data_IF_946000340921
#
_entry.id   IF_946000340921
#
_cell.length_a   1.000
_cell.length_b   1.000
_cell.length_c   1.000
_cell.angle_alpha   90.00
_cell.angle_beta   90.00
_cell.angle_gamma   90.00
#
_symmetry.space_group_name_H-M   'P 1'
#
loop_
_entity.id
_entity.type
_entity.pdbx_description
1 polymer ?
#
# COMPACT_ATOMS: atom_id res chain seq x y z
N UNK A 1 7.70 -24.62 14.58
CA UNK A 1 8.03 -23.98 14.22
C UNK A 1 7.47 -22.78 13.73
N UNK A 2 7.32 -21.68 14.34
CA UNK A 2 6.69 -20.73 14.43
C UNK A 2 6.96 -19.85 13.45
N UNK A 3 7.91 -19.90 13.14
CA UNK A 3 9.34 -19.38 12.11
C UNK A 3 8.53 -19.06 10.91
N UNK A 4 7.66 -19.85 10.11
CA UNK A 4 7.27 -19.34 9.25
C UNK A 4 6.36 -18.32 9.30
N UNK A 5 5.43 -18.36 10.20
CA UNK A 5 4.47 -17.33 9.63
C UNK A 5 5.11 -16.11 10.91
N UNK A 6 6.20 -15.57 10.84
CA UNK A 6 7.01 -14.68 10.85
C UNK A 6 6.11 -13.03 10.43
N UNK A 7 5.35 -13.21 9.92
CA UNK A 7 4.91 -12.48 9.05
C UNK A 7 3.86 -11.30 10.21
N UNK A 8 3.92 -10.34 10.54
CA UNK A 8 2.94 -9.44 11.38
C UNK A 8 2.39 -8.02 10.15
N UNK A 9 1.47 -7.80 10.17
CA UNK A 9 0.72 -6.95 9.61
C UNK A 9 0.26 -5.54 10.77
N UNK A 10 0.54 -4.24 11.40
CA UNK A 10 0.43 -3.05 11.70
C UNK A 10 0.01 -2.45 10.78
N UNK A 11 -0.62 -1.02 11.64
CA UNK A 11 -0.87 0.36 11.13
C UNK A 11 0.99 1.09 11.67
N UNK A 12 1.39 1.65 10.71
CA UNK A 12 2.43 2.43 11.04
C UNK A 12 1.75 4.04 11.87
N UNK A 13 3.30 3.73 12.87
CA UNK A 13 3.07 5.21 13.55
C UNK A 13 3.97 6.12 13.34
N UNK A 14 4.36 7.05 13.93
CA UNK A 14 5.13 8.41 13.29
C UNK A 14 6.56 7.89 13.62
N UNK A 15 6.62 7.35 14.35
CA UNK A 15 8.15 6.54 14.60
C UNK A 15 8.78 5.47 13.57
N UNK A 16 7.73 5.41 12.16
CA UNK A 16 8.11 4.41 11.21
C UNK A 16 8.11 5.05 10.31
N UNK A 17 8.28 6.49 9.76
CA UNK A 17 8.20 7.36 8.14
C UNK A 17 9.33 7.31 8.01
N UNK A 18 10.03 7.40 8.33
CA UNK A 18 11.34 7.45 8.02
C UNK A 18 12.04 6.42 7.04
N UNK A 19 11.37 5.06 7.74
CA UNK A 19 12.18 3.59 7.33
C UNK A 19 11.32 3.32 6.00
N UNK A 20 9.87 3.96 6.19
CA UNK A 20 8.84 3.40 5.21
C UNK A 20 9.19 4.32 3.68
N UNK A 21 9.85 5.65 3.99
CA UNK A 21 10.00 6.59 2.67
C UNK A 21 11.71 5.75 2.57
N UNK A 22 12.46 5.23 3.44
CA UNK A 22 13.52 4.66 2.62
C UNK A 22 13.17 3.10 1.87
N UNK A 23 11.80 2.45 2.58
CA UNK A 23 11.43 1.60 1.95
C UNK A 23 11.00 1.61 0.98
N UNK A 24 10.26 2.58 0.19
CA UNK A 24 10.05 2.83 -1.07
C UNK A 24 10.61 3.21 -2.36
N UNK A 25 12.08 3.80 -1.46
CA UNK A 25 13.10 3.82 -2.53
C UNK A 25 13.80 2.54 -3.36
N UNK A 26 13.82 1.60 -2.35
CA UNK A 26 13.84 0.21 -2.93
C UNK A 26 12.81 -0.71 -3.14
N UNK A 27 11.37 -0.41 -3.10
CA UNK A 27 10.41 -1.13 -3.36
C UNK A 27 9.58 -1.21 -4.51
N UNK A 28 9.22 0.60 -3.99
CA UNK A 28 8.07 0.67 -4.38
C UNK A 28 8.55 1.28 -6.21
N UNK A 29 7.38 1.29 -6.93
CA UNK A 29 7.87 1.76 -8.62
C UNK A 29 6.85 3.13 -8.52
N UNK A 30 7.68 4.03 -9.25
CA UNK A 30 7.10 5.51 -9.43
C UNK A 30 7.31 6.09 -8.33
N UNK A 31 7.44 7.54 -8.45
CA UNK A 31 7.15 8.37 -7.64
C UNK A 31 5.84 9.59 -7.54
N UNK A 32 5.53 10.20 -6.39
CA UNK A 32 4.56 10.98 -6.41
C UNK A 32 5.09 12.16 -5.77
N UNK A 33 4.62 13.31 -6.15
CA UNK A 33 5.32 14.87 -4.81
C UNK A 33 4.73 14.49 -3.61
N UNK A 34 3.61 13.49 -3.27
CA UNK A 34 3.07 13.77 -1.64
C UNK A 34 4.02 12.36 -1.11
N UNK A 35 4.81 11.82 -1.96
CA UNK A 35 6.01 10.83 -1.02
C UNK A 35 7.32 11.23 -0.50
N UNK A 36 6.62 12.00 0.18
CA UNK A 36 8.02 12.72 1.38
C UNK A 36 7.50 12.46 2.55
N UNK A 37 8.54 13.03 3.27
CA UNK A 37 8.23 13.33 4.93
C UNK A 37 7.00 13.69 5.16
N UNK A 38 6.32 15.19 4.78
CA UNK A 38 5.86 15.95 5.09
C UNK A 38 4.13 15.24 5.05
N UNK A 39 4.10 15.14 3.63
CA UNK A 39 2.92 14.13 3.09
C UNK A 39 2.73 13.07 3.77
N UNK A 40 3.46 11.90 3.67
CA UNK A 40 3.12 10.65 4.35
C UNK A 40 3.16 11.21 6.23
N UNK A 41 3.39 11.93 6.77
CA UNK A 41 3.01 12.04 8.32
C UNK A 41 1.68 13.11 8.65
N UNK A 42 1.48 14.05 7.60
CA UNK A 42 0.13 14.66 7.68
C UNK A 42 -1.30 13.24 6.75
N UNK A 43 -0.52 12.23 5.82
CA UNK A 43 -1.29 10.77 5.96
C UNK A 43 -1.72 9.68 7.66
N UNK A 44 -0.67 9.63 8.37
CA UNK A 44 -0.28 9.51 9.38
C UNK A 44 -0.97 9.91 10.63
N UNK A 45 -1.19 11.04 10.38
CA UNK A 45 -1.67 12.01 11.40
C UNK A 45 -3.14 12.23 11.32
N UNK A 46 -4.21 12.15 10.29
CA UNK A 46 -5.19 12.04 9.60
C UNK A 46 -5.75 11.11 9.92
N UNK A 47 -5.27 9.78 9.59
CA UNK A 47 -5.90 8.68 9.35
C UNK A 47 -5.12 7.18 9.89
N UNK A 48 -4.45 7.45 11.11
CA UNK A 48 -3.81 6.45 11.43
C UNK A 48 -3.84 4.97 11.02
N UNK A 49 -4.53 4.51 10.77
CA UNK A 49 -5.09 3.38 10.53
C UNK A 49 -4.54 3.08 9.00
N UNK A 50 -4.29 4.17 8.10
CA UNK A 50 -4.48 4.49 6.84
C UNK A 50 -3.02 3.07 5.80
N UNK A 51 -1.79 3.70 6.72
CA UNK A 51 -0.78 3.08 6.49
C UNK A 51 -0.41 1.83 6.92
N UNK A 52 -0.30 0.71 6.04
CA UNK A 52 -0.45 -0.54 6.91
C UNK A 52 1.04 -1.09 6.53
N UNK A 53 1.70 -2.02 7.55
CA UNK A 53 3.38 -2.31 7.28
C UNK A 53 2.52 -3.63 7.50
N UNK A 54 4.09 -4.56 6.73
CA UNK A 54 4.27 -5.80 6.86
C UNK A 54 5.61 -5.81 7.69
N UNK A 55 5.80 -6.92 8.63
CA UNK A 55 7.07 -6.86 8.93
C UNK A 55 7.03 -8.50 9.10
N UNK A 56 8.77 -8.78 8.84
CA UNK A 56 9.30 -10.54 9.56
C UNK A 56 10.38 -9.75 10.31
N UNK A 57 10.52 -10.72 11.53
CA UNK A 57 11.17 -10.86 12.70
C UNK A 57 11.35 -9.12 12.39
N UNK A 58 10.79 -7.93 12.58
CA UNK A 58 10.97 -6.80 12.71
C UNK A 58 11.72 -6.05 11.91
N UNK A 59 11.50 -6.61 10.39
CA UNK A 59 12.55 -5.82 9.21
C UNK A 59 11.21 -5.79 8.69
N UNK A 60 10.96 -4.30 8.17
CA UNK A 60 9.71 -3.84 6.76
C UNK A 60 9.78 -4.84 6.03
N UNK A 61 8.85 -5.31 5.34
CA UNK A 61 9.15 -6.01 4.01
C UNK A 61 7.87 -5.85 2.90
N UNK A 62 6.81 -5.13 3.89
CA UNK A 62 6.09 -4.65 2.53
C UNK A 62 4.99 -3.37 3.87
N UNK A 63 4.35 -3.04 2.35
CA UNK A 63 3.28 -1.34 2.66
C UNK A 63 2.17 -1.35 1.74
N UNK A 64 1.00 -0.81 2.59
CA UNK A 64 0.02 -0.38 1.60
C UNK A 64 -0.41 1.12 2.08
N UNK A 65 -1.10 1.74 1.56
CA UNK A 65 -2.27 2.84 1.72
C UNK A 65 -3.69 2.27 1.49
N UNK A 66 -4.54 2.05 2.69
CA UNK A 66 -5.43 1.53 2.43
C UNK A 66 -6.54 3.29 2.53
N UNK A 67 -6.67 4.33 1.75
CA UNK A 67 -7.22 5.57 2.07
C UNK A 67 -8.57 5.09 1.91
N UNK A 68 -9.62 5.60 2.81
CA UNK A 68 -10.88 5.43 2.71
C UNK A 68 -11.39 7.20 3.38
N UNK A 69 -12.15 8.44 2.07
CA UNK A 69 -12.44 9.19 2.18
C UNK A 69 -13.83 8.90 2.83
N UNK A 70 -14.25 8.44 3.34
CA UNK A 70 -16.13 8.24 3.95
C UNK A 70 -17.05 7.83 2.75
N UNK A 71 -16.62 7.58 1.52
CA UNK A 71 -17.40 6.80 0.79
C UNK A 71 -16.28 5.85 -0.62
N UNK A 72 -15.26 6.46 -1.11
CA UNK A 72 -14.68 5.47 -1.78
C UNK A 72 -13.36 4.91 -1.19
N UNK A 73 -13.12 3.76 -1.27
CA UNK A 73 -11.72 3.52 -1.07
C UNK A 73 -10.51 2.79 -2.14
N UNK A 74 -9.65 3.72 -1.66
CA UNK A 74 -8.33 3.82 -2.73
C UNK A 74 -7.05 3.19 -2.01
N UNK A 75 -6.49 2.00 -2.94
CA UNK A 75 -5.13 1.50 -2.55
C UNK A 75 -3.93 2.32 -3.51
N UNK A 76 -2.63 2.45 -2.37
CA UNK A 76 -1.65 3.48 -3.13
C UNK A 76 -0.74 2.41 -2.44
N UNK A 77 0.69 2.79 -2.78
CA UNK A 77 1.92 2.30 -2.34
C UNK A 77 1.65 0.82 -1.81
N UNK A 78 1.15 0.07 -2.76
CA UNK A 78 1.70 -1.61 -2.47
C UNK A 78 3.23 -1.46 -2.91
N UNK A 79 4.08 -2.23 -1.72
CA UNK A 79 4.87 -2.41 -2.42
C UNK A 79 5.55 -3.67 -1.50
N UNK A 80 6.50 -4.45 -1.72
CA UNK A 80 7.02 -5.68 -1.32
C UNK A 80 8.44 -5.35 -1.65
N UNK A 81 9.26 -5.80 -0.65
CA UNK A 81 10.94 -6.05 -0.92
C UNK A 81 11.21 -6.88 -1.84
N UNK A 82 11.74 -6.64 -2.80
CA UNK A 82 12.39 -7.88 -3.72
C UNK A 82 12.74 -9.08 -3.27
N UNK A 83 13.45 -9.06 -2.24
CA UNK A 83 13.66 -10.03 -2.00
C UNK A 83 12.75 -11.29 -0.97
N UNK A 84 11.25 -10.46 -0.75
CA UNK A 84 10.10 -11.32 -0.09
C UNK A 84 9.36 -11.36 -1.08
N UNK A 85 9.03 -10.59 -2.30
CA UNK A 85 8.43 -11.67 -3.10
C UNK A 85 8.22 -12.98 -3.54
N UNK A 86 6.78 -13.58 -3.67
CA UNK A 86 6.16 -14.70 -4.01
C UNK A 86 6.01 -15.43 -2.48
N UNK A 87 6.21 -14.38 -1.45
CA UNK A 87 5.87 -15.22 -0.09
C UNK A 87 4.31 -14.73 0.33
N UNK A 88 3.81 -14.20 -0.13
CA UNK A 88 2.14 -13.47 0.15
C UNK A 88 2.28 -12.90 0.92
N UNK A 89 3.24 -11.56 1.06
CA UNK A 89 3.27 -10.63 2.01
C UNK A 89 2.19 -9.66 0.91
N UNK A 90 2.23 -9.22 -0.28
CA UNK A 90 1.21 -8.06 -0.93
C UNK A 90 -0.11 -8.79 -0.84
N UNK A 91 -0.13 -10.02 -0.68
CA UNK A 91 -1.65 -10.96 -0.56
C UNK A 91 -2.21 -10.45 0.75
N UNK A 92 -1.06 -10.83 1.91
CA UNK A 92 -1.75 -10.33 3.00
C UNK A 92 -1.92 -8.72 3.31
N UNK A 93 -1.06 -7.72 2.58
CA UNK A 93 -1.73 -6.34 2.70
C UNK A 93 -2.91 -6.11 2.16
N UNK A 94 -2.95 -6.17 1.29
CA UNK A 94 -4.25 -6.44 0.44
C UNK A 94 -5.42 -6.91 1.19
N UNK A 95 -5.12 -7.98 1.68
CA UNK A 95 -6.48 -8.63 2.76
C UNK A 95 -6.65 -7.79 3.74
N UNK A 96 -5.53 -7.07 4.66
CA UNK A 96 -5.77 -6.42 5.97
C UNK A 96 -6.38 -4.69 5.16
N UNK A 97 -6.07 -4.60 4.03
CA UNK A 97 -6.42 -3.22 3.37
C UNK A 97 -8.45 -3.56 3.06
N UNK A 98 -9.19 -4.68 2.43
CA UNK A 98 -9.97 -4.85 2.33
C UNK A 98 -10.59 -5.42 3.67
N UNK A 99 -10.37 -5.78 4.48
CA UNK A 99 -11.07 -5.79 5.79
C UNK A 99 -10.85 -4.47 6.73
N UNK A 100 -10.24 -3.54 6.51
CA UNK A 100 -10.60 -2.26 6.84
C UNK A 100 -11.20 -1.74 6.49
N UNK A 101 -11.60 -1.66 4.97
CA UNK A 101 -12.38 -0.99 3.79
C UNK A 101 -14.05 -1.65 4.17
N UNK A 102 -13.76 -2.94 4.44
CA UNK A 102 -15.61 -3.81 4.70
C UNK A 102 -15.73 -3.17 6.06
N UNK A 103 -14.67 -2.94 7.31
CA UNK A 103 -15.36 -2.51 8.45
C UNK A 103 -15.71 -0.82 8.20
N UNK A 104 -15.57 -0.39 7.42
CA UNK A 104 -15.83 1.85 7.40
C UNK A 104 -16.90 1.25 6.69
N UNK A 105 -17.53 -0.19 6.11
CA UNK A 105 -18.57 0.32 4.95
C UNK A 105 -18.24 0.29 3.78
N UNK A 106 -17.36 0.53 3.11
CA UNK A 106 -16.78 0.16 1.58
C UNK A 106 -17.04 -0.79 0.93
N UNK A 107 -17.21 -0.51 -0.52
CA UNK A 107 -17.80 -1.26 -1.48
C UNK A 107 -17.20 -1.36 -2.39
N UNK A 108 -16.57 -0.51 -3.02
CA UNK A 108 -15.56 -1.08 -3.96
C UNK A 108 -13.84 -0.29 -3.67
N UNK A 109 -12.92 -1.28 -4.04
CA UNK A 109 -11.50 -0.58 -3.92
C UNK A 109 -11.07 -0.18 -5.14
N UNK A 110 -10.65 0.83 -5.17
CA UNK A 110 -9.70 1.24 -6.53
C UNK A 110 -7.84 1.21 -6.29
N UNK A 111 -7.33 1.14 -7.67
CA UNK A 111 -5.71 1.11 -7.50
C UNK A 111 -5.24 1.48 -8.89
N UNK A 112 -4.26 2.13 -8.46
CA UNK A 112 -3.54 3.11 -9.58
C UNK A 112 -2.04 2.17 -9.73
N UNK A 113 -2.20 1.50 -11.03
CA UNK A 113 -1.19 -0.15 -11.41
C UNK A 113 -0.81 0.49 -12.41
N UNK A 114 0.80 0.45 -12.67
CA UNK A 114 1.63 1.04 -13.87
C UNK A 114 1.44 0.24 -14.48
N UNK A 115 0.77 0.31 -15.84
CA UNK A 115 0.65 -0.28 -17.08
C UNK A 115 1.75 -1.44 -17.64
N UNK A 116 2.93 -0.91 -17.42
CA UNK A 116 4.39 -1.39 -17.76
C UNK A 116 4.62 -2.51 -16.22
N UNK A 117 4.15 -2.46 -15.45
CA UNK A 117 4.46 -3.10 -13.61
C UNK A 117 3.83 -4.67 -13.88
N UNK A 118 4.26 -5.38 -14.68
CA UNK A 118 4.31 -6.77 -14.53
C UNK A 118 3.58 -7.90 -14.03
N UNK A 119 4.74 -7.47 -12.46
CA UNK A 119 4.50 -7.79 -11.51
C UNK A 119 3.74 -7.32 -10.65
N UNK A 120 3.54 -6.43 -10.39
CA UNK A 120 2.37 -5.66 -9.73
C UNK A 120 1.50 -6.23 -10.29
N UNK A 121 0.95 -5.95 -11.61
CA UNK A 121 -0.51 -6.16 -12.45
C UNK A 121 -0.71 -8.07 -11.57
N UNK A 122 0.10 -9.01 -11.43
CA UNK A 122 0.06 -10.42 -11.27
C UNK A 122 -0.57 -10.19 -9.85
N UNK A 123 0.31 -9.93 -8.95
CA UNK A 123 -0.28 -9.90 -7.74
C UNK A 123 -1.90 -9.01 -7.01
N UNK A 124 -2.09 -7.91 -8.39
CA UNK A 124 -3.58 -7.37 -8.06
C UNK A 124 -4.17 -8.20 -8.89
N UNK A 125 -4.17 -9.12 -9.86
CA UNK A 125 -4.69 -9.92 -9.99
C UNK A 125 -5.11 -10.80 -9.44
N UNK A 126 -4.60 -11.69 -8.87
CA UNK A 126 -4.66 -12.63 -7.85
C UNK A 126 -4.99 -12.20 -6.55
N UNK A 127 -5.41 -11.19 -6.47
CA UNK A 127 -6.15 -10.50 -5.13
C UNK A 127 -7.54 -10.39 -5.55
N UNK A 128 -8.22 -10.56 -6.94
CA UNK A 128 -9.32 -9.70 -7.90
C UNK A 128 -9.64 -8.74 -8.88
N UNK A 129 -8.51 -7.79 -8.63
CA UNK A 129 -8.48 -6.59 -9.15
C UNK A 129 -8.46 -6.97 -10.39
N UNK A 130 -9.11 -6.02 -11.48
CA UNK A 130 -8.87 -5.90 -12.69
C UNK A 130 -8.76 -4.38 -13.37
N UNK A 131 -8.29 -4.00 -14.41
CA UNK A 131 -8.35 -3.07 -15.43
C UNK A 131 -9.35 -2.24 -15.75
N UNK A 132 -9.86 -0.98 -15.50
CA UNK A 132 -10.89 -0.76 -16.16
C UNK A 132 -10.47 0.29 -17.61
N UNK A 133 -10.26 -0.12 -18.65
CA UNK A 133 -9.94 0.84 -19.93
C UNK A 133 -10.72 2.10 -20.14
N UNK A 134 -11.48 2.07 -19.48
CA UNK A 134 -12.60 3.34 -20.19
C UNK A 134 -12.08 4.37 -19.31
N UNK A 135 -11.37 4.25 -18.36
CA UNK A 135 -11.27 5.60 -17.22
C UNK A 135 -9.73 5.80 -17.36
N UNK A 136 -9.22 7.02 -17.20
CA UNK A 136 -7.94 7.26 -17.29
C UNK A 136 -7.49 8.27 -16.26
N UNK A 137 -6.59 8.33 -15.68
CA UNK A 137 -6.03 9.10 -14.61
C UNK A 137 -5.51 10.38 -15.15
N UNK A 138 -6.44 11.76 -15.02
CA UNK A 138 -6.00 13.10 -14.86
C UNK A 138 -5.54 14.04 -13.56
N UNK A 139 -4.13 14.40 -13.40
CA UNK A 139 -3.47 14.82 -12.49
C UNK A 139 -3.69 16.53 -12.75
N UNK A 140 -3.27 17.35 -11.50
CA UNK A 140 -2.52 18.69 -11.75
C UNK A 140 -1.73 18.54 -10.43
N UNK A 141 -0.66 19.29 -10.41
CA UNK A 141 0.13 19.40 -9.05
C UNK A 141 -0.63 20.38 -9.16
N UNK A 142 -1.14 20.97 -7.29
CA UNK A 142 -1.35 22.10 -6.66
C UNK A 142 -0.61 22.51 -5.94
N UNK A 143 0.96 22.26 -5.98
CA UNK A 143 2.36 23.28 -5.76
C UNK A 143 3.01 22.66 -6.07
N UNK A 144 4.01 23.48 -6.14
CA UNK A 144 4.88 23.78 -7.25
C UNK A 144 6.33 22.57 -7.04
#
# INVERSE_FOLDING_TARGET
MAAMNDLSIRPATAADLDRVLAFWKVAAEGTSISDDGDGVARLVERDPDALILAERDGTLVGTVIAGFDGWRCHLYRLAVHPEQRRRGVGGALLAAAEERFAALGGRRADAMVLDCNERAQHTWRAAGYGPQPQWSRWVKPLTD
#
